data_IF_550285424332
#
_entry.id   IF_550285424332
#
_cell.length_a   1.000
_cell.length_b   1.000
_cell.length_c   1.000
_cell.angle_alpha   90.00
_cell.angle_beta   90.00
_cell.angle_gamma   90.00
#
_symmetry.space_group_name_H-M   'P 1'
#
loop_
_entity.id
_entity.type
_entity.pdbx_description
1 polymer ?
#
# COMPACT_ATOMS: atom_id res chain seq x y z
N UNK A 1 -29.49 -26.62 -33.52
CA UNK A 1 -27.85 -26.19 -33.47
C UNK A 1 -26.73 -26.07 -32.90
N UNK A 2 -25.48 -26.06 -33.31
CA UNK A 2 -24.95 -27.21 -33.24
C UNK A 2 -23.48 -26.51 -31.85
N UNK A 3 -23.65 -27.85 -31.34
CA UNK A 3 -22.49 -27.88 -30.17
C UNK A 3 -21.48 -27.28 -30.89
N UNK A 4 -20.49 -25.89 -30.29
CA UNK A 4 -18.90 -25.73 -30.75
C UNK A 4 -18.55 -26.03 -29.27
N UNK A 5 -17.54 -27.57 -29.50
CA UNK A 5 -16.42 -27.77 -28.58
C UNK A 5 -14.87 -27.09 -28.83
N UNK A 6 -14.50 -26.42 -27.70
CA UNK A 6 -13.53 -26.02 -27.75
C UNK A 6 -12.16 -26.53 -27.48
N UNK A 7 -11.08 -27.24 -28.18
CA UNK A 7 -10.19 -28.17 -27.88
C UNK A 7 -9.36 -27.37 -26.75
N UNK A 8 -9.27 -28.14 -25.91
CA UNK A 8 -8.32 -28.24 -24.94
C UNK A 8 -6.40 -28.38 -25.61
N UNK A 9 -5.94 -27.42 -25.22
CA UNK A 9 -4.33 -27.53 -25.89
C UNK A 9 -3.73 -27.89 -24.64
N UNK A 10 -2.80 -29.28 -24.39
CA UNK A 10 -2.18 -29.68 -23.08
C UNK A 10 -0.62 -28.79 -23.40
N UNK A 11 -0.50 -28.08 -22.28
CA UNK A 11 0.88 -26.98 -22.50
C UNK A 11 2.05 -28.35 -21.28
N UNK A 12 2.58 -29.45 -21.99
CA UNK A 12 3.50 -30.02 -21.43
C UNK A 12 4.86 -29.32 -21.41
N UNK A 13 5.17 -29.11 -19.94
CA UNK A 13 6.14 -28.68 -19.38
C UNK A 13 7.64 -29.82 -19.64
N UNK A 14 8.63 -29.56 -20.00
CA UNK A 14 9.36 -30.52 -19.43
C UNK A 14 10.13 -30.42 -17.94
N UNK A 15 9.86 -31.89 -17.85
CA UNK A 15 10.57 -32.11 -16.30
C UNK A 15 11.92 -32.54 -16.41
N UNK A 16 12.48 -31.38 -15.48
CA UNK A 16 13.77 -31.61 -15.10
C UNK A 16 14.31 -32.26 -14.37
N UNK A 17 14.49 -33.63 -14.58
CA UNK A 17 14.81 -34.70 -13.54
C UNK A 17 16.54 -34.40 -13.81
N UNK A 18 17.20 -34.18 -12.54
CA UNK A 18 18.42 -34.17 -12.29
C UNK A 18 18.81 -34.94 -11.18
N UNK A 19 18.70 -35.71 -10.75
CA UNK A 19 19.17 -37.02 -10.11
C UNK A 19 20.98 -36.93 -10.39
N UNK A 20 21.11 -36.94 -8.60
CA UNK A 20 22.58 -37.70 -8.48
C UNK A 20 23.90 -37.13 -9.11
N UNK A 21 24.65 -37.22 -7.47
CA UNK A 21 25.79 -36.23 -7.94
C UNK A 21 26.59 -36.32 -6.55
N UNK A 22 26.62 -37.30 -5.73
CA UNK A 22 27.63 -37.36 -4.52
C UNK A 22 29.35 -37.29 -5.44
N UNK A 23 30.34 -36.47 -4.75
CA UNK A 23 31.57 -36.77 -5.30
C UNK A 23 31.60 -35.05 -5.07
N UNK A 24 32.38 -34.90 -4.05
CA UNK A 24 33.71 -33.87 -3.52
C UNK A 24 34.76 -34.60 -4.10
N UNK A 25 35.69 -34.04 -4.98
CA UNK A 25 36.88 -34.11 -4.97
C UNK A 25 37.82 -34.12 -4.00
N UNK A 26 38.10 -34.69 -3.03
CA UNK A 26 39.30 -34.39 -2.00
C UNK A 26 40.65 -34.69 -2.83
N UNK A 27 40.92 -33.54 -3.32
CA UNK A 27 42.22 -32.60 -4.22
C UNK A 27 42.49 -31.67 -3.10
N UNK A 28 43.67 -33.16 -2.97
CA UNK A 28 44.45 -31.91 -1.86
C UNK A 28 45.47 -31.42 -3.16
N UNK A 29 45.67 -30.25 -2.94
CA UNK A 29 46.27 -29.22 -3.42
C UNK A 29 47.75 -29.27 -2.62
N UNK A 30 48.88 -30.24 -3.27
CA UNK A 30 50.41 -29.94 -3.25
C UNK A 30 50.55 -28.27 -3.98
N UNK A 31 51.29 -27.61 -2.33
CA UNK A 31 51.86 -26.35 -2.70
C UNK A 31 53.05 -26.47 -3.98
N UNK A 32 52.55 -26.28 -4.72
CA UNK A 32 53.94 -25.79 -6.07
C UNK A 32 54.11 -24.40 -5.76
N UNK A 33 55.23 -23.82 -5.27
CA UNK A 33 55.97 -22.88 -4.53
C UNK A 33 56.57 -22.36 -6.32
N UNK A 34 55.82 -22.24 -7.44
CA UNK A 34 55.89 -21.97 -8.31
C UNK A 34 54.83 -20.92 -8.56
N UNK A 35 55.53 -19.59 -9.39
CA UNK A 35 54.42 -18.82 -9.03
C UNK A 35 54.33 -18.77 -10.63
N UNK A 36 52.85 -19.71 -11.38
CA UNK A 36 52.29 -19.57 -12.36
C UNK A 36 52.00 -18.15 -12.85
N UNK A 37 52.05 -17.51 -13.91
CA UNK A 37 51.42 -16.20 -14.09
C UNK A 37 50.73 -16.64 -14.72
N UNK A 38 49.64 -17.54 -14.33
CA UNK A 38 48.43 -16.97 -14.97
C UNK A 38 47.90 -16.09 -14.19
N UNK A 39 47.08 -15.35 -15.47
CA UNK A 39 45.80 -14.29 -14.95
C UNK A 39 44.88 -14.78 -14.65
N UNK A 40 45.02 -15.75 -13.30
CA UNK A 40 43.57 -15.68 -12.95
C UNK A 40 43.31 -14.69 -11.92
N UNK A 41 41.95 -13.62 -12.94
CA UNK A 41 41.62 -12.93 -12.66
C UNK A 41 42.16 -12.73 -10.72
N UNK A 42 42.27 -11.17 -10.83
CA UNK A 42 42.51 -11.08 -9.07
C UNK A 42 40.99 -10.73 -8.99
N UNK A 43 40.19 -11.45 -8.30
CA UNK A 43 39.16 -11.01 -7.86
C UNK A 43 39.07 -9.97 -6.64
N UNK A 44 39.04 -9.19 -7.15
CA UNK A 44 39.00 -7.72 -6.45
C UNK A 44 37.53 -7.75 -5.70
N UNK A 45 37.29 -8.46 -4.58
CA UNK A 45 36.28 -8.49 -3.44
C UNK A 45 35.80 -6.80 -2.78
N UNK A 46 34.71 -6.39 -4.16
CA UNK A 46 34.46 -4.98 -3.46
C UNK A 46 34.67 -4.38 -2.08
N UNK A 47 35.45 -3.36 -2.66
CA UNK A 47 35.82 -2.94 -0.77
C UNK A 47 34.80 -2.88 0.14
N UNK A 48 33.56 -2.69 -0.46
CA UNK A 48 32.36 -3.08 0.97
C UNK A 48 32.73 -4.42 1.38
N UNK A 49 32.30 -5.71 0.68
CA UNK A 49 32.43 -6.68 1.49
C UNK A 49 33.96 -7.25 2.47
N UNK A 50 35.04 -6.05 1.97
CA UNK A 50 36.38 -6.29 3.18
C UNK A 50 36.28 -5.42 3.92
N UNK A 51 35.39 -3.93 3.85
CA UNK A 51 35.23 -3.39 5.10
C UNK A 51 34.28 -4.29 6.10
N UNK A 52 32.87 -4.56 5.53
CA UNK A 52 32.45 -5.54 6.30
C UNK A 52 32.93 -6.97 7.11
N UNK A 53 34.03 -7.51 6.49
CA UNK A 53 34.37 -8.63 6.89
C UNK A 53 35.70 -8.38 8.33
N UNK A 54 36.37 -7.11 7.88
CA UNK A 54 37.09 -6.12 8.89
C UNK A 54 36.17 -5.59 10.29
N UNK A 55 35.06 -5.63 9.85
CA UNK A 55 34.22 -4.67 10.94
C UNK A 55 34.33 -5.58 12.39
N UNK A 56 34.28 -5.12 13.56
CA UNK A 56 34.31 -5.87 14.68
C UNK A 56 32.57 -6.46 14.62
N UNK A 57 32.34 -7.32 15.76
CA UNK A 57 31.65 -8.36 15.76
C UNK A 57 30.45 -7.66 16.32
N UNK A 58 30.15 -6.56 17.16
CA UNK A 58 29.32 -5.47 17.80
C UNK A 58 29.00 -4.63 16.65
N UNK A 59 29.58 -4.01 15.89
CA UNK A 59 29.97 -3.06 14.64
C UNK A 59 28.44 -4.13 13.55
N UNK A 60 29.12 -5.28 13.47
CA UNK A 60 28.20 -6.20 12.46
C UNK A 60 26.65 -6.46 12.96
N UNK A 61 26.61 -6.33 14.53
CA UNK A 61 25.13 -6.51 15.16
C UNK A 61 24.90 -5.53 15.14
N UNK A 62 25.31 -4.42 15.28
CA UNK A 62 24.59 -2.92 15.26
C UNK A 62 24.23 -2.67 13.72
N UNK A 63 24.55 -2.69 12.34
CA UNK A 63 23.62 -3.13 11.27
C UNK A 63 22.93 -3.99 10.96
N UNK A 64 22.80 -4.99 11.57
CA UNK A 64 21.56 -6.08 11.54
C UNK A 64 20.43 -5.62 12.54
N UNK A 65 20.97 -5.29 13.69
CA UNK A 65 19.89 -4.46 14.38
C UNK A 65 19.09 -3.55 13.71
N UNK A 66 19.84 -2.32 12.73
CA UNK A 66 19.50 -1.44 12.58
C UNK A 66 18.60 -1.55 10.95
N UNK A 67 19.32 -2.70 10.48
CA UNK A 67 17.85 -3.53 9.10
C UNK A 67 16.66 -3.78 10.19
N UNK A 68 16.71 -4.63 11.01
CA UNK A 68 15.72 -4.67 11.85
C UNK A 68 14.74 -4.18 12.03
N UNK A 69 15.25 -2.66 12.52
CA UNK A 69 14.10 -1.60 12.55
C UNK A 69 13.84 -0.77 11.88
N UNK A 70 14.61 -0.51 10.51
CA UNK A 70 13.99 -0.26 9.32
C UNK A 70 12.82 -1.52 8.71
N UNK A 71 13.04 -2.68 8.83
CA UNK A 71 12.24 -3.70 8.70
C UNK A 71 10.64 -3.47 9.01
N UNK A 72 10.58 -3.07 10.27
CA UNK A 72 9.65 -3.03 11.62
C UNK A 72 8.92 -1.97 11.01
N UNK A 73 9.73 -0.43 10.97
CA UNK A 73 9.13 0.84 10.37
C UNK A 73 8.09 0.16 8.67
N UNK A 74 8.84 -0.01 8.28
CA UNK A 74 8.14 -0.55 6.71
C UNK A 74 6.85 -1.68 6.85
N UNK A 75 7.28 -2.70 7.77
CA UNK A 75 6.06 -3.43 8.04
C UNK A 75 5.47 -2.72 8.63
N UNK A 76 5.48 -1.83 9.38
CA UNK A 76 4.09 -1.43 10.40
C UNK A 76 3.62 -0.40 9.28
N UNK A 77 4.18 0.47 8.46
CA UNK A 77 3.59 1.11 7.47
C UNK A 77 3.10 0.45 6.46
N UNK A 78 3.20 -0.60 5.92
CA UNK A 78 2.46 -1.43 4.81
C UNK A 78 1.20 -2.18 5.47
N UNK A 79 1.41 -2.54 6.65
CA UNK A 79 0.09 -2.86 7.38
C UNK A 79 -0.92 -2.02 7.41
N UNK A 80 -0.90 -0.73 7.95
CA UNK A 80 -1.52 0.44 7.93
C UNK A 80 -2.24 1.32 6.76
N UNK A 81 -1.20 0.94 5.60
CA UNK A 81 -1.26 1.33 4.26
C UNK A 81 -1.73 0.39 3.48
N UNK A 82 -2.13 -1.11 3.73
CA UNK A 82 -2.86 -2.01 3.14
C UNK A 82 -4.43 -1.83 3.69
N UNK A 83 -4.38 -1.95 4.94
CA UNK A 83 -5.46 -1.85 6.16
C UNK A 83 -6.57 -0.08 5.84
N UNK A 84 -5.93 1.05 4.95
CA UNK A 84 -6.31 2.09 4.97
C UNK A 84 -7.93 1.84 3.67
N UNK A 85 -8.82 2.39 4.50
CA UNK A 85 -9.70 2.37 3.76
C UNK A 85 -10.79 4.22 4.13
N UNK A 86 -11.25 4.74 2.96
CA UNK A 86 -11.84 6.10 3.69
C UNK A 86 -12.96 6.19 2.39
N UNK A 87 -14.22 6.71 3.47
CA UNK A 87 -14.99 7.30 2.31
C UNK A 87 -15.60 8.67 2.79
N UNK A 88 -16.13 9.48 1.68
CA UNK A 88 -15.82 10.97 1.58
C UNK A 88 -16.92 11.25 0.79
N UNK A 89 -18.52 11.36 1.42
CA UNK A 89 -19.71 11.85 0.87
C UNK A 89 -19.50 13.63 0.80
N UNK A 90 -19.65 14.34 0.05
CA UNK A 90 -19.68 15.71 -0.13
C UNK A 90 -20.49 16.33 -0.90
N UNK A 91 -21.55 16.61 -0.22
CA UNK A 91 -22.81 17.11 -1.09
C UNK A 91 -23.15 18.90 -0.79
N UNK A 92 -23.14 19.37 -1.87
CA UNK A 92 -23.54 20.96 -2.60
C UNK A 92 -24.42 21.12 -3.57
N UNK A 93 -25.13 22.00 -3.08
CA UNK A 93 -26.08 22.90 -3.78
C UNK A 93 -27.25 21.33 -4.00
N UNK A 94 -27.11 20.96 -5.64
CA UNK A 94 -28.11 20.04 -6.31
C UNK A 94 -27.11 18.74 -6.22
N UNK A 95 -25.89 18.68 -6.36
CA UNK A 95 -25.30 17.37 -6.26
C UNK A 95 -24.43 17.46 -4.88
N UNK A 96 -23.88 15.60 -5.43
CA UNK A 96 -23.26 15.05 -4.09
C UNK A 96 -22.22 14.21 -4.90
N UNK A 97 -21.29 14.09 -4.08
CA UNK A 97 -20.23 13.38 -4.87
C UNK A 97 -19.47 12.50 -3.77
N UNK A 98 -19.56 10.92 -4.07
CA UNK A 98 -19.19 9.79 -3.25
C UNK A 98 -17.91 9.19 -3.57
N UNK A 99 -16.37 9.69 -2.67
CA UNK A 99 -15.47 8.92 -2.80
C UNK A 99 -15.44 7.56 -2.22
N UNK A 100 -15.24 6.81 -2.63
CA UNK A 100 -14.96 5.57 -1.85
C UNK A 100 -13.35 4.97 -1.85
N UNK A 101 -12.53 4.88 -1.14
CA UNK A 101 -11.21 4.13 -1.44
C UNK A 101 -10.98 3.30 -0.65
N UNK A 102 -11.14 1.57 -1.43
CA UNK A 102 -11.04 1.03 -1.28
C UNK A 102 -9.99 0.32 -0.22
N UNK A 103 -9.78 -0.75 0.49
CA UNK A 103 -8.31 -1.45 1.61
C UNK A 103 -7.56 -2.09 -0.25
N UNK A 104 -6.34 -2.21 0.02
CA UNK A 104 -6.03 -2.90 -0.79
C UNK A 104 -6.21 -4.71 -0.97
N UNK A 105 -6.65 -5.21 -0.49
CA UNK A 105 -7.09 -6.52 0.20
C UNK A 105 -8.16 -7.03 -0.42
N UNK A 106 -9.23 -5.84 -1.12
CA UNK A 106 -10.37 -5.85 -1.63
C UNK A 106 -10.00 -6.14 -3.05
N UNK A 107 -9.09 -6.20 -3.75
CA UNK A 107 -8.83 -6.21 -5.35
C UNK A 107 -8.48 -7.37 -5.41
N UNK A 108 -9.66 -7.91 -6.00
CA UNK A 108 -8.88 -9.34 -6.53
C UNK A 108 -7.69 -9.73 -7.56
N UNK A 109 -6.65 -10.58 -6.72
CA UNK A 109 -5.60 -10.66 -7.38
C UNK A 109 -5.64 -11.29 -8.88
N UNK A 110 -6.55 -11.44 -9.28
CA UNK A 110 -6.29 -12.14 -10.70
C UNK A 110 -7.58 -11.49 -11.92
N UNK A 111 -7.38 -10.18 -11.45
CA UNK A 111 -8.35 -9.29 -12.77
C UNK A 111 -7.00 -8.92 -13.64
N UNK A 112 -6.58 -9.36 -14.60
CA UNK A 112 -5.73 -9.53 -15.64
C UNK A 112 -5.89 -8.20 -16.92
N UNK A 113 -7.25 -7.51 -16.21
CA UNK A 113 -7.32 -6.57 -17.11
C UNK A 113 -6.49 -5.07 -17.42
N UNK A 114 -6.13 -4.45 -18.16
CA UNK A 114 -5.62 -3.19 -18.22
C UNK A 114 -6.18 -2.12 -17.70
N UNK A 115 -7.49 -2.69 -16.95
CA UNK A 115 -8.57 -1.10 -16.43
C UNK A 115 -7.85 -1.34 -15.07
N UNK A 116 -6.71 -0.34 -14.88
CA UNK A 116 -5.91 0.00 -13.52
C UNK A 116 -6.92 0.46 -12.49
N UNK A 117 -7.51 -0.69 -11.55
CA UNK A 117 -8.44 -1.00 -10.46
C UNK A 117 -8.25 0.23 -10.10
N UNK A 118 -8.87 1.85 -10.14
CA UNK A 118 -8.80 2.58 -9.76
C UNK A 118 -8.85 2.59 -7.86
N UNK A 119 -8.05 2.25 -6.97
CA UNK A 119 -8.21 2.62 -5.35
C UNK A 119 -9.68 3.22 -4.77
N UNK A 120 -9.58 4.45 -5.74
CA UNK A 120 -10.72 5.32 -5.34
C UNK A 120 -11.89 5.29 -6.52
N UNK A 121 -12.68 5.23 -6.08
CA UNK A 121 -14.10 4.84 -7.25
C UNK A 121 -14.59 6.68 -6.38
N UNK A 122 -15.14 7.02 -7.68
CA UNK A 122 -15.60 8.45 -7.10
C UNK A 122 -16.81 8.35 -8.34
N UNK A 123 -18.35 8.60 -7.44
CA UNK A 123 -19.88 8.70 -7.64
C UNK A 123 -20.25 9.97 -7.70
N UNK A 124 -20.70 10.32 -8.73
CA UNK A 124 -21.25 11.83 -8.37
C UNK A 124 -22.89 11.29 -8.86
N UNK A 125 -23.80 11.94 -8.04
CA UNK A 125 -25.42 11.73 -8.27
C UNK A 125 -25.93 13.15 -7.62
N UNK A 126 -27.03 13.44 -8.10
CA UNK A 126 -28.03 14.72 -7.81
C UNK A 126 -28.25 14.49 -6.78
N UNK A 127 -29.06 15.76 -6.05
CA UNK A 127 -29.78 15.64 -4.69
C UNK A 127 -31.15 14.76 -5.20
N UNK A 128 -31.59 14.68 -6.22
CA UNK A 128 -32.83 14.04 -5.99
C UNK A 128 -32.71 12.66 -6.21
N UNK A 129 -31.38 11.81 -6.75
CA UNK A 129 -30.93 10.35 -6.31
C UNK A 129 -31.40 10.26 -5.25
N UNK A 130 -30.73 11.08 -4.09
CA UNK A 130 -30.36 10.67 -2.93
C UNK A 130 -31.80 10.96 -1.90
N UNK A 131 -32.08 9.95 -1.86
CA UNK A 131 -33.79 9.30 -1.55
C UNK A 131 -33.53 9.64 0.11
N UNK A 132 -33.11 8.56 1.08
CA UNK A 132 -32.79 8.84 2.51
C UNK A 132 -31.79 8.42 3.24
N UNK A 133 -31.12 8.20 4.36
CA UNK A 133 -30.68 7.55 5.17
C UNK A 133 -30.83 6.47 6.29
N UNK A 134 -30.96 5.42 6.28
CA UNK A 134 -31.37 4.34 7.06
C UNK A 134 -30.06 4.08 8.39
N UNK A 135 -30.51 3.89 9.57
CA UNK A 135 -29.76 3.32 10.33
C UNK A 135 -29.88 1.68 10.38
N UNK A 136 -29.05 0.64 10.50
CA UNK A 136 -29.15 -0.37 10.59
C UNK A 136 -28.40 -0.97 11.30
N UNK A 137 -28.78 -2.12 12.15
CA UNK A 137 -27.76 -3.26 13.09
C UNK A 137 -27.53 -4.19 12.23
N UNK A 138 -26.07 -4.54 12.17
CA UNK A 138 -25.44 -5.24 11.12
C UNK A 138 -24.85 -6.08 11.79
N UNK A 139 -25.05 -7.63 11.42
CA UNK A 139 -24.24 -8.61 12.07
C UNK A 139 -22.80 -8.84 11.06
N UNK A 140 -21.72 -8.71 12.18
CA UNK A 140 -20.48 -8.37 11.76
C UNK A 140 -20.60 -10.38 11.16
N UNK A 141 -20.86 -11.03 11.65
CA UNK A 141 -20.72 -12.67 11.79
C UNK A 141 -20.93 -13.55 10.83
N UNK A 142 -22.50 -13.26 10.51
CA UNK A 142 -23.33 -13.33 9.22
C UNK A 142 -23.40 -12.73 8.09
N UNK A 143 -22.82 -11.37 8.18
CA UNK A 143 -22.17 -10.63 7.03
C UNK A 143 -23.92 -10.32 6.82
N UNK A 144 -24.83 -10.07 7.50
CA UNK A 144 -26.35 -9.75 7.36
C UNK A 144 -27.16 -8.78 7.86
N UNK A 145 -28.20 -7.86 7.43
CA UNK A 145 -28.60 -7.00 8.08
C UNK A 145 -30.14 -7.59 9.33
N UNK A 146 -29.64 -7.68 10.58
CA UNK A 146 -30.46 -7.71 11.25
C UNK A 146 -31.45 -7.41 11.66
N UNK A 147 -31.69 -6.04 11.79
CA UNK A 147 -32.61 -4.89 12.05
C UNK A 147 -32.67 -3.56 11.19
N UNK A 148 -33.31 -2.90 10.52
CA UNK A 148 -33.21 -1.91 9.75
C UNK A 148 -34.41 -0.64 10.62
N UNK A 149 -33.59 0.43 10.95
CA UNK A 149 -34.71 1.33 12.37
C UNK A 149 -34.89 2.36 11.00
N UNK A 150 -34.50 2.57 9.74
CA UNK A 150 -35.34 3.82 9.31
C UNK A 150 -37.25 3.66 8.89
N UNK A 151 -37.05 4.63 8.23
CA UNK A 151 -39.09 4.86 8.62
C UNK A 151 -39.61 3.28 7.84
N UNK A 152 -38.95 2.91 6.54
CA UNK A 152 -39.19 1.93 5.75
C UNK A 152 -39.33 0.56 7.19
N UNK A 153 -38.69 0.75 8.25
CA UNK A 153 -39.18 -0.61 9.12
C UNK A 153 -40.28 -1.08 9.52
N UNK A 154 -40.91 -2.02 9.62
CA UNK A 154 -42.09 -2.44 9.66
C UNK A 154 -42.00 -2.17 11.16
N UNK A 155 -41.53 -2.17 12.15
CA UNK A 155 -41.23 -1.87 13.66
C UNK A 155 -41.75 -0.44 13.85
N UNK A 156 -41.56 0.26 13.09
CA UNK A 156 -42.13 2.10 12.71
C UNK A 156 -43.38 2.62 12.15
N UNK A 157 -43.77 1.46 11.18
CA UNK A 157 -45.12 2.50 10.50
C UNK A 157 -46.31 1.84 11.63
N UNK A 158 -46.11 1.46 12.84
CA UNK A 158 -47.32 1.44 13.58
C UNK A 158 -47.58 2.47 14.53
N UNK A 159 -46.71 3.75 14.17
CA UNK A 159 -46.77 4.76 14.99
C UNK A 159 -46.88 5.76 14.35
N UNK A 160 -48.12 6.27 13.76
CA UNK A 160 -48.61 7.20 13.42
C UNK A 160 -47.66 8.36 13.95
N UNK A 161 -46.65 9.35 12.93
CA UNK A 161 -46.20 10.29 13.54
C UNK A 161 -47.14 11.71 13.26
N UNK A 162 -47.91 11.88 14.75
CA UNK A 162 -48.54 12.86 14.92
C UNK A 162 -47.48 14.15 15.05
N UNK A 163 -47.91 14.53 13.75
CA UNK A 163 -47.31 15.43 12.86
C UNK A 163 -47.11 16.84 14.04
N UNK A 164 -45.93 16.96 14.52
CA UNK A 164 -45.83 18.03 15.76
C UNK A 164 -45.65 19.01 14.92
N UNK A 165 -46.71 19.59 14.49
CA UNK A 165 -47.15 21.00 13.66
C UNK A 165 -46.00 22.11 14.52
N UNK A 166 -44.86 21.98 13.47
CA UNK A 166 -44.07 23.34 14.94
C UNK A 166 -44.24 25.01 14.10
N UNK A 167 -45.97 24.96 14.58
CA UNK A 167 -45.79 26.65 14.64
C UNK A 167 -45.46 26.96 15.50
N UNK A 168 -44.63 27.89 16.08
CA UNK A 168 -44.64 28.82 16.57
C UNK A 168 -45.06 29.37 18.23
N UNK A 169 -45.45 27.80 18.91
CA UNK A 169 -46.00 28.16 20.41
C UNK A 169 -44.72 28.52 21.31
N UNK A 170 -44.73 30.01 21.82
CA UNK A 170 -43.79 30.32 23.15
C UNK A 170 -43.61 29.05 24.20
N UNK A 171 -43.08 28.69 24.50
CA UNK A 171 -42.45 27.10 25.39
C UNK A 171 -43.17 28.36 26.58
N UNK A 172 -44.28 27.61 27.23
CA UNK A 172 -44.86 28.15 28.63
C UNK A 172 -43.93 27.50 30.21
N UNK A 173 -43.08 28.81 30.85
CA UNK A 173 -42.11 28.61 31.16
C UNK A 173 -42.57 27.51 32.97
N UNK A 174 -42.97 26.38 32.63
CA UNK A 174 -42.84 25.15 33.66
C UNK A 174 -42.16 25.18 34.68
N UNK A 175 -42.24 25.99 35.53
CA UNK A 175 -41.76 25.51 37.44
C UNK A 175 -41.61 24.32 37.42
N UNK A 176 -40.68 23.98 37.64
CA UNK A 176 -39.78 22.50 38.29
C UNK A 176 -40.67 21.96 39.59
N UNK A 177 -41.48 21.46 39.50
CA UNK A 177 -42.15 20.92 40.59
C UNK A 177 -41.23 19.42 40.84
N UNK A 178 -40.85 20.01 42.08
CA UNK A 178 -39.83 18.28 42.60
C UNK A 178 -41.05 17.23 43.08
N UNK A 179 -41.43 16.17 41.86
CA UNK A 179 -41.43 14.98 42.01
C UNK A 179 -40.98 13.76 42.80
N UNK A 180 -41.27 12.77 43.68
CA UNK A 180 -40.60 12.01 43.97
C UNK A 180 -40.19 10.88 43.35
N UNK A 181 -39.37 10.06 42.93
CA UNK A 181 -38.04 9.03 42.21
C UNK A 181 -38.95 8.14 42.63
N UNK A 182 -40.38 7.81 41.63
CA UNK A 182 -40.96 6.67 40.97
C UNK A 182 -39.32 5.78 40.68
N UNK A 183 -38.97 4.21 41.55
CA UNK A 183 -37.83 3.38 40.52
C UNK A 183 -38.48 3.58 38.88
N UNK A 184 -38.69 3.60 38.47
CA UNK A 184 -38.48 3.08 37.31
C UNK A 184 -37.72 1.82 37.09
N UNK A 185 -38.27 0.72 37.02
CA UNK A 185 -38.17 -0.83 36.63
C UNK A 185 -36.94 -0.14 35.53
N UNK A 186 -35.93 -0.60 35.47
CA UNK A 186 -34.90 -0.55 34.49
C UNK A 186 -35.47 -1.72 33.57
N UNK A 187 -36.33 -1.14 32.58
CA UNK A 187 -36.34 -2.07 31.02
C UNK A 187 -35.08 -2.10 30.63
N UNK A 188 -34.44 -3.39 30.86
CA UNK A 188 -33.33 -3.48 30.03
C UNK A 188 -33.55 -3.41 29.29
N UNK A 189 -33.84 -2.05 28.18
CA UNK A 189 -33.57 -1.77 26.83
C UNK A 189 -32.27 -1.71 26.89
N UNK A 190 -31.34 -3.13 26.97
CA UNK A 190 -30.63 -3.10 26.47
C UNK A 190 -30.43 -3.36 24.79
N UNK A 191 -31.58 -2.39 24.26
CA UNK A 191 -31.43 -2.52 22.60
C UNK A 191 -30.70 -0.91 22.00
N UNK A 192 -30.11 -0.57 23.44
CA UNK A 192 -29.53 0.72 23.02
C UNK A 192 -28.51 0.83 23.31
N UNK A 193 -27.31 0.38 23.04
CA UNK A 193 -25.61 0.70 23.07
C UNK A 193 -25.37 -0.30 21.63
N UNK A 194 -23.94 -0.11 21.68
CA UNK A 194 -23.38 -1.12 20.98
C UNK A 194 -23.25 -2.39 21.60
N UNK A 195 -23.53 -3.60 20.61
CA UNK A 195 -23.93 -4.83 21.34
C UNK A 195 -22.95 -4.72 22.39
N UNK A 196 -22.94 -6.09 23.07
CA UNK A 196 -21.62 -6.73 23.93
C UNK A 196 -20.74 -6.88 23.42
N UNK A 197 -20.23 -6.90 22.13
CA UNK A 197 -19.03 -6.96 21.67
C UNK A 197 -18.70 -5.43 21.22
N UNK A 198 -19.42 -4.61 21.19
CA UNK A 198 -18.68 -2.86 20.87
C UNK A 198 -19.15 -2.21 19.62
N UNK A 199 -20.09 -3.36 18.77
CA UNK A 199 -20.27 -2.64 17.87
C UNK A 199 -21.49 -2.02 17.78
N UNK A 200 -21.49 -0.96 16.39
CA UNK A 200 -22.71 -0.41 16.81
C UNK A 200 -23.19 -0.33 14.94
N UNK A 201 -24.94 0.52 15.10
CA UNK A 201 -25.48 0.47 14.27
C UNK A 201 -24.80 1.33 12.72
N UNK A 202 -24.36 0.10 11.78
CA UNK A 202 -24.20 1.33 10.54
C UNK A 202 -25.27 1.86 9.95
N UNK A 203 -25.27 2.65 9.34
CA UNK A 203 -26.00 3.73 8.37
C UNK A 203 -26.35 3.35 6.83
N UNK A 204 -27.35 2.81 6.40
CA UNK A 204 -27.15 2.89 4.93
C UNK A 204 -27.49 4.03 4.21
N UNK A 205 -26.89 3.97 2.93
CA UNK A 205 -27.55 5.12 1.72
C UNK A 205 -28.32 4.35 0.81
N UNK A 206 -29.69 5.23 0.51
CA UNK A 206 -30.46 4.83 -0.41
C UNK A 206 -30.92 5.80 -1.47
N UNK A 207 -29.95 5.18 -2.16
CA UNK A 207 -29.90 5.77 -3.48
C UNK A 207 -31.25 5.85 -4.70
N UNK A 208 -31.79 6.31 -5.45
CA UNK A 208 -32.69 5.97 -6.76
C UNK A 208 -31.46 6.55 -8.06
N UNK A 209 -32.06 6.24 -9.28
CA UNK A 209 -32.18 6.32 -10.41
C UNK A 209 -32.92 8.21 -10.74
N UNK A 210 -32.21 8.48 -11.43
CA UNK A 210 -32.43 9.76 -11.79
C UNK A 210 -33.67 9.55 -11.95
N UNK A 211 -35.16 10.48 -11.46
CA UNK A 211 -36.23 10.38 -12.46
C UNK A 211 -36.13 11.12 -13.81
N UNK A 212 -36.95 10.75 -14.72
CA UNK A 212 -36.97 10.77 -15.87
C UNK A 212 -37.58 13.01 -15.83
N UNK A 213 -36.59 13.63 -16.68
CA UNK A 213 -37.02 14.84 -16.90
C UNK A 213 -38.56 14.63 -18.26
N UNK A 214 -39.56 14.78 -17.42
CA UNK A 214 -40.54 14.80 -18.10
C UNK A 214 -40.80 15.92 -19.16
N UNK A 215 -39.59 15.28 -20.48
CA UNK A 215 -39.88 15.94 -21.88
C UNK A 215 -41.57 16.09 -22.07
N UNK A 216 -42.25 16.92 -21.56
CA UNK A 216 -43.87 17.52 -21.60
C UNK A 216 -44.15 17.25 -23.77
N UNK A 217 -42.72 16.99 -24.66
CA UNK A 217 -43.02 17.04 -26.38
C UNK A 217 -43.21 15.58 -26.82
N UNK A 218 -43.74 14.53 -25.94
CA UNK A 218 -43.55 12.97 -26.43
C UNK A 218 -45.03 12.80 -27.04
N UNK A 219 -45.28 13.31 -28.42
CA UNK A 219 -46.42 12.90 -29.34
C UNK A 219 -46.68 11.55 -29.18
N UNK A 220 -47.23 10.50 -28.34
CA UNK A 220 -46.99 9.30 -28.52
C UNK A 220 -48.90 8.73 -28.94
N UNK A 221 -48.79 8.68 -30.23
CA UNK A 221 -50.12 8.14 -30.77
C UNK A 221 -51.02 6.68 -29.47
N UNK A 222 -52.54 7.10 -29.62
CA UNK A 222 -53.22 7.14 -29.13
C UNK A 222 -53.22 5.16 -29.03
N UNK A 223 -52.42 4.64 -27.65
CA UNK A 223 -53.61 3.48 -26.93
C UNK A 223 -53.72 3.73 -25.08
N UNK A 224 -54.88 2.94 -24.89
CA UNK A 224 -55.22 3.36 -23.86
C UNK A 224 -54.41 3.00 -22.47
N UNK A 225 -53.13 2.92 -22.62
CA UNK A 225 -52.17 2.84 -21.30
C UNK A 225 -52.50 3.77 -19.92
N UNK A 226 -52.56 3.38 -18.98
CA UNK A 226 -52.89 4.15 -17.94
C UNK A 226 -51.77 5.16 -17.59
N UNK A 227 -51.77 6.28 -17.43
CA UNK A 227 -50.84 7.03 -17.22
C UNK A 227 -49.16 6.55 -16.28
N UNK A 228 -49.77 5.84 -15.14
CA UNK A 228 -49.28 4.96 -14.01
C UNK A 228 -48.21 3.35 -15.25
N UNK A 229 -49.01 2.80 -15.48
CA UNK A 229 -48.54 1.91 -16.71
C UNK A 229 -47.39 2.41 -17.17
N UNK A 230 -47.67 3.63 -18.34
CA UNK A 230 -46.59 4.16 -18.96
C UNK A 230 -45.16 4.88 -17.99
N UNK A 231 -45.58 5.44 -17.09
CA UNK A 231 -44.55 5.96 -16.49
C UNK A 231 -43.83 4.84 -15.89
N UNK A 232 -44.28 3.84 -15.34
CA UNK A 232 -43.63 2.31 -14.90
C UNK A 232 -42.76 2.12 -16.03
N UNK A 233 -43.22 1.41 -17.43
CA UNK A 233 -42.75 0.98 -18.13
C UNK A 233 -41.26 1.91 -18.77
N UNK A 234 -41.45 3.45 -18.76
CA UNK A 234 -40.69 3.99 -19.23
C UNK A 234 -39.14 4.16 -18.37
N UNK A 235 -39.39 4.27 -16.46
CA UNK A 235 -38.66 3.66 -15.81
C UNK A 235 -37.98 2.31 -16.01
N UNK A 236 -38.86 1.29 -16.41
CA UNK A 236 -38.29 0.07 -16.07
C UNK A 236 -37.26 0.19 -17.68
N UNK A 237 -37.87 0.33 -18.45
CA UNK A 237 -37.01 1.13 -19.91
C UNK A 237 -35.46 1.83 -19.56
N UNK A 238 -35.52 2.81 -19.05
CA UNK A 238 -34.15 3.76 -17.96
C UNK A 238 -33.32 2.24 -18.03
N UNK A 239 -34.13 1.94 -16.64
CA UNK A 239 -33.66 1.09 -15.81
C UNK A 239 -32.68 0.16 -16.37
N UNK A 240 -33.12 -1.04 -17.34
CA UNK A 240 -32.76 -1.36 -18.27
C UNK A 240 -31.36 -0.96 -19.20
N UNK A 241 -31.76 0.37 -19.43
CA UNK A 241 -30.67 1.19 -20.18
C UNK A 241 -29.40 1.85 -19.49
N UNK A 242 -29.79 1.86 -18.19
CA UNK A 242 -29.09 2.36 -17.18
C UNK A 242 -27.51 0.80 -16.66
N UNK A 243 -28.74 -0.30 -16.66
CA UNK A 243 -27.60 -1.89 -16.10
C UNK A 243 -26.92 -1.64 -17.34
N UNK A 244 -27.32 -1.30 -18.78
CA UNK A 244 -25.98 -2.05 -19.82
C UNK A 244 -25.16 -0.83 -19.83
N UNK A 245 -25.41 0.76 -19.54
CA UNK A 245 -24.40 1.35 -19.85
C UNK A 245 -23.38 1.47 -18.45
N UNK A 246 -21.56 1.25 -19.13
CA UNK A 246 -21.05 1.08 -17.92
C UNK A 246 -20.63 2.62 -17.06
N UNK A 247 -21.31 3.72 -17.77
CA UNK A 247 -21.33 5.06 -16.50
C UNK A 247 -22.18 5.47 -15.57
N UNK A 248 -23.31 4.40 -16.03
CA UNK A 248 -24.38 4.71 -15.11
C UNK A 248 -24.13 4.20 -13.46
N UNK A 249 -24.84 4.82 -12.68
CA UNK A 249 -24.77 5.03 -11.27
C UNK A 249 -25.18 3.71 -11.22
N UNK A 250 -25.94 2.45 -11.57
CA UNK A 250 -26.35 1.14 -11.40
C UNK A 250 -24.44 0.78 -11.15
N UNK A 251 -23.89 0.47 -12.94
CA UNK A 251 -22.96 -0.13 -12.83
C UNK A 251 -21.60 0.16 -11.97
N UNK A 252 -21.85 1.95 -11.72
CA UNK A 252 -20.78 2.08 -10.38
C UNK A 252 -20.94 1.53 -9.16
N UNK A 253 -22.42 1.46 -8.96
CA UNK A 253 -22.70 1.10 -7.31
C UNK A 253 -22.85 -0.84 -7.26
N UNK A 254 -22.79 -1.29 -8.65
CA UNK A 254 -22.93 -2.82 -8.57
C UNK A 254 -22.09 -3.74 -7.79
N UNK A 255 -20.35 -2.85 -7.34
CA UNK A 255 -19.49 -3.33 -6.81
C UNK A 255 -19.68 -3.29 -5.68
N UNK A 256 -20.98 -2.34 -4.80
CA UNK A 256 -21.00 -1.89 -3.63
C UNK A 256 -22.28 -1.98 -2.90
N UNK A 257 -23.40 -1.66 -3.68
CA UNK A 257 -24.78 -2.04 -3.60
C UNK A 257 -25.33 -3.72 -3.20
N UNK A 258 -25.42 -4.46 -1.98
CA UNK A 258 -26.48 -5.22 -1.54
C UNK A 258 -27.50 -5.26 -2.44
N UNK A 259 -27.88 -5.66 -3.92
CA UNK A 259 -29.31 -6.20 -4.20
C UNK A 259 -30.21 -6.26 -2.87
N UNK A 260 -30.78 -5.96 -2.31
CA UNK A 260 -32.23 -6.65 -1.79
C UNK A 260 -32.93 -7.62 -2.06
N UNK A 261 -32.17 -8.75 -2.04
CA UNK A 261 -33.05 -9.75 -3.07
C UNK A 261 -34.21 -9.79 -2.41
N UNK A 262 -35.31 -9.27 -1.92
CA UNK A 262 -36.74 -9.44 -1.22
C UNK A 262 -37.65 -9.28 -2.52
N UNK A 263 -37.42 -9.71 -3.89
CA UNK A 263 -38.14 -9.89 -4.77
C UNK A 263 -39.72 -9.39 -5.12
N UNK A 264 -39.90 -8.79 -4.62
CA UNK A 264 -41.46 -8.65 -5.19
C UNK A 264 -41.77 -6.96 -5.21
N UNK A 265 -40.95 -5.81 -4.67
CA UNK A 265 -41.12 -4.59 -5.04
C UNK A 265 -40.07 -3.82 -6.18
N UNK A 266 -40.84 -3.13 -7.49
CA UNK A 266 -40.00 -2.65 -8.28
C UNK A 266 -39.10 -1.40 -8.34
N UNK A 267 -38.76 -1.10 -6.60
CA UNK A 267 -38.20 -0.20 -6.07
C UNK A 267 -36.43 -0.27 -6.94
N UNK A 268 -36.66 0.94 -7.66
CA UNK A 268 -35.30 1.25 -8.21
C UNK A 268 -34.30 1.63 -6.97
N UNK A 269 -34.14 1.42 -6.10
CA UNK A 269 -33.68 2.07 -4.95
C UNK A 269 -32.17 1.07 -4.84
N UNK A 270 -30.85 1.66 -4.38
CA UNK A 270 -29.67 0.92 -4.44
C UNK A 270 -29.71 1.52 -2.83
N UNK A 271 -29.53 0.09 -2.07
CA UNK A 271 -29.05 0.08 -0.66
C UNK A 271 -26.99 0.26 -0.59
N UNK A 272 -26.76 0.86 -0.23
CA UNK A 272 -25.22 1.35 -0.32
C UNK A 272 -24.71 0.97 1.04
N UNK A 273 -24.31 -0.60 1.79
CA UNK A 273 -23.64 -0.77 2.41
C UNK A 273 -22.45 0.11 3.26
N UNK A 274 -22.69 1.05 4.08
CA UNK A 274 -21.10 1.44 4.13
C UNK A 274 -20.13 0.87 5.17
N UNK A 275 -20.68 0.06 5.86
CA UNK A 275 -19.77 -1.05 6.66
C UNK A 275 -19.05 -2.14 5.84
N UNK A 276 -19.22 -2.39 4.42
CA UNK A 276 -18.29 -3.09 3.94
C UNK A 276 -16.96 -2.70 3.64
N UNK A 277 -17.09 -1.28 3.76
CA UNK A 277 -15.69 -0.50 3.29
C UNK A 277 -15.20 -0.67 5.41
N UNK A 278 -15.53 -1.25 5.88
CA UNK A 278 -14.97 -1.99 7.42
C UNK A 278 -14.51 -0.54 8.30
N UNK A 279 -15.82 0.77 7.50
CA UNK A 279 -15.66 1.77 8.96
C UNK A 279 -16.25 1.90 9.48
N UNK A 280 -16.27 1.42 10.83
CA UNK A 280 -16.40 0.79 12.29
C UNK A 280 -17.12 2.16 12.71
N UNK A 281 -18.33 2.90 12.64
CA UNK A 281 -18.80 4.59 13.16
C UNK A 281 -19.26 4.32 14.73
N UNK A 282 -18.80 5.21 15.66
CA UNK A 282 -19.63 4.90 16.76
C UNK A 282 -21.31 5.03 16.45
N UNK A 283 -22.16 4.59 17.25
CA UNK A 283 -23.67 5.49 17.14
C UNK A 283 -24.03 6.48 17.22
N UNK A 284 -23.45 7.35 17.59
CA UNK A 284 -23.70 8.88 17.84
C UNK A 284 -23.00 9.49 16.38
N UNK A 285 -22.25 8.96 15.86
CA UNK A 285 -21.38 9.11 14.59
C UNK A 285 -22.49 8.91 12.95
N UNK A 286 -23.10 7.37 13.48
CA UNK A 286 -23.88 7.30 12.57
C UNK A 286 -25.49 7.67 12.49
N UNK A 287 -25.91 8.08 13.61
CA UNK A 287 -27.20 8.60 14.08
C UNK A 287 -27.02 10.43 13.35
N UNK A 288 -25.75 10.58 13.60
CA UNK A 288 -25.05 12.18 13.36
C UNK A 288 -25.07 12.05 11.39
N UNK A 289 -24.90 11.15 11.13
CA UNK A 289 -24.41 11.12 10.06
C UNK A 289 -25.61 10.68 8.77
N UNK A 290 -26.90 10.19 9.62
CA UNK A 290 -27.96 9.90 9.13
C UNK A 290 -29.03 11.02 9.12
N UNK A 291 -28.94 11.90 10.36
CA UNK A 291 -29.65 12.94 10.44
C UNK A 291 -29.44 13.83 9.32
N UNK A 292 -28.06 13.93 9.17
CA UNK A 292 -27.24 15.59 8.04
C UNK A 292 -28.09 14.98 7.30
N UNK A 293 -27.72 13.66 5.91
CA UNK A 293 -28.25 12.99 5.18
C UNK A 293 -29.31 13.33 4.90
N UNK A 294 -30.60 13.06 6.05
CA UNK A 294 -32.12 13.17 5.64
C UNK A 294 -32.63 14.83 5.20
N UNK A 295 -31.72 15.39 6.62
CA UNK A 295 -31.81 16.81 6.43
C UNK A 295 -31.51 17.39 5.30
N UNK A 296 -30.52 16.81 4.75
CA UNK A 296 -30.19 17.20 2.93
C UNK A 296 -31.17 16.86 1.79
N UNK A 297 -31.37 15.70 2.10
CA UNK A 297 -32.46 15.00 1.11
C UNK A 297 -33.83 15.87 1.29
N UNK A 298 -34.08 16.18 2.59
CA UNK A 298 -35.43 16.98 2.84
C UNK A 298 -35.36 18.53 2.85
N UNK A 299 -34.32 18.91 1.79
CA UNK A 299 -33.84 20.18 1.46
C UNK A 299 -33.70 21.48 2.67
N UNK A 300 -33.64 20.63 3.75
CA UNK A 300 -33.00 21.38 5.19
C UNK A 300 -31.99 22.15 4.95
N UNK A 301 -30.75 21.34 4.52
CA UNK A 301 -29.49 21.47 4.57
C UNK A 301 -29.29 21.89 2.74
N UNK A 302 -28.37 22.82 3.10
CA UNK A 302 -28.09 22.90 1.54
C UNK A 302 -26.31 22.43 0.99
N UNK A 303 -25.78 22.06 1.95
CA UNK A 303 -24.47 21.29 1.96
C UNK A 303 -24.38 20.41 3.05
N UNK A 304 -23.16 19.65 3.09
CA UNK A 304 -22.87 18.55 4.01
C UNK A 304 -21.72 17.78 3.98
N UNK A 305 -20.36 17.84 4.29
CA UNK A 305 -19.40 16.77 4.28
C UNK A 305 -19.05 16.10 5.60
N UNK A 306 -19.33 14.62 4.72
CA UNK A 306 -19.03 13.62 5.72
C UNK A 306 -18.10 12.76 5.67
N UNK A 307 -16.99 12.65 6.21
CA UNK A 307 -14.86 11.88 6.28
C UNK A 307 -15.58 10.53 7.32
N UNK A 308 -14.92 9.82 6.47
CA UNK A 308 -14.71 8.46 7.67
C UNK A 308 -13.90 7.60 6.83
N UNK A 309 -13.14 7.65 8.04
CA UNK A 309 -11.56 6.94 7.75
C UNK A 309 -11.73 5.45 8.72
N UNK A 310 -11.73 4.14 8.21
CA UNK A 310 -10.95 3.59 9.06
C UNK A 310 -10.25 3.23 10.03
N UNK A 311 -10.53 3.10 11.14
CA UNK A 311 -9.40 3.13 12.09
C UNK A 311 -8.17 2.43 11.88
N UNK A 312 -6.73 3.10 12.16
CA UNK A 312 -5.57 2.75 11.83
C UNK A 312 -5.34 1.02 12.55
N UNK A 313 -4.72 0.11 12.19
CA UNK A 313 -4.56 -0.81 13.06
C UNK A 313 -3.63 -0.78 13.91
N UNK A 314 -3.78 -1.34 14.75
CA UNK A 314 -3.09 -0.83 16.44
C UNK A 314 -1.70 -1.52 15.96
N UNK A 315 -1.89 -3.17 15.63
CA UNK A 315 -0.94 -3.85 14.80
C UNK A 315 -0.04 -3.19 14.50
N UNK A 316 -0.25 -2.23 13.08
CA UNK A 316 0.76 -1.70 12.67
C UNK A 316 1.24 -0.51 12.87
N UNK A 317 0.82 0.16 13.99
CA UNK A 317 1.07 1.28 14.61
C UNK A 317 1.68 0.93 15.90
N UNK A 318 1.60 -0.16 16.56
CA UNK A 318 2.78 -0.81 17.50
C UNK A 318 4.26 -1.00 16.84
N UNK A 319 4.14 -1.88 16.05
CA UNK A 319 5.31 -2.13 15.17
C UNK A 319 5.76 -1.26 14.16
N UNK A 320 5.16 -0.15 14.21
CA UNK A 320 5.79 1.29 13.68
C UNK A 320 6.51 1.93 14.79
N UNK A 321 5.97 1.90 15.86
CA UNK A 321 6.55 2.73 17.15
C UNK A 321 7.63 2.12 17.74
N UNK A 322 7.11 0.96 17.98
CA UNK A 322 8.62 0.09 18.59
C UNK A 322 9.84 0.11 17.09
N UNK A 323 10.05 -0.07 15.91
CA UNK A 323 10.76 -0.04 15.02
C UNK A 323 10.83 1.55 15.03
N UNK A 324 10.47 2.77 15.28
CA UNK A 324 11.30 3.88 15.50
C UNK A 324 11.82 4.08 16.63
N UNK A 325 11.17 4.07 18.01
CA UNK A 325 12.06 3.53 19.10
C UNK A 325 13.43 2.60 19.12
N UNK A 326 13.33 1.33 18.33
CA UNK A 326 14.57 0.46 17.73
C UNK A 326 15.21 1.16 17.20
N UNK A 327 15.08 2.40 16.13
CA UNK A 327 15.96 3.04 15.03
C UNK A 327 16.74 4.10 16.16
N UNK A 328 15.55 4.48 16.92
CA UNK A 328 16.75 5.57 17.71
C UNK A 328 17.51 5.18 19.15
N UNK A 329 16.86 4.44 19.28
CA UNK A 329 18.21 3.52 20.29
C UNK A 329 19.41 2.76 19.44
N UNK A 330 19.27 2.36 18.23
CA UNK A 330 20.47 2.41 17.49
C UNK A 330 21.21 3.44 16.84
N UNK A 331 20.92 4.87 16.69
CA UNK A 331 21.50 5.64 16.08
C UNK A 331 22.20 6.59 17.81
N UNK A 332 21.59 5.83 18.60
CA UNK A 332 22.21 6.98 19.87
C UNK A 332 23.38 5.81 21.02
N UNK A 333 23.55 4.08 20.33
CA UNK A 333 24.22 3.71 20.97
C UNK A 333 24.98 2.78 19.82
N UNK A 334 24.32 3.09 18.60
CA UNK A 334 25.10 2.12 17.48
C UNK A 334 26.95 3.41 17.37
N UNK A 335 27.70 2.61 17.67
CA UNK A 335 29.21 2.75 17.66
C UNK A 335 29.41 3.14 16.00
N UNK A 336 28.20 3.57 14.88
CA UNK A 336 28.23 4.14 13.80
C UNK A 336 29.96 5.23 13.64
N UNK A 337 29.78 5.59 14.62
CA UNK A 337 31.56 6.41 15.34
C UNK A 337 32.26 5.34 15.83
N UNK A 338 32.53 4.22 15.27
CA UNK A 338 33.78 4.01 15.36
C UNK A 338 35.00 4.71 14.55
N UNK A 339 35.43 6.20 15.55
CA UNK A 339 36.22 6.75 14.58
C UNK A 339 37.85 6.45 14.15
N UNK A 340 37.89 5.99 13.22
CA UNK A 340 38.82 5.22 12.08
C UNK A 340 40.06 5.03 13.21
N UNK A 341 40.31 4.49 13.96
CA UNK A 341 41.18 3.77 15.08
C UNK A 341 42.91 3.72 13.82
N UNK A 342 43.52 4.59 13.20
CA UNK A 342 44.47 4.32 12.69
C UNK A 342 45.55 3.42 12.55
N UNK A 343 45.74 3.62 14.52
CA UNK A 343 46.56 2.15 15.25
C UNK A 343 45.88 1.02 15.09
N UNK A 344 44.96 0.97 14.55
CA UNK A 344 44.62 -0.39 14.70
C UNK A 344 45.15 -1.35 13.27
N UNK A 345 45.04 -0.24 12.54
CA UNK A 345 45.96 -0.72 11.49
C UNK A 345 47.35 -0.47 11.33
N UNK A 346 48.08 -1.53 12.51
CA UNK A 346 48.98 -1.76 12.59
C UNK A 346 49.17 -2.51 11.24
N UNK A 347 48.85 -2.71 10.23
CA UNK A 347 48.99 -2.83 8.78
C UNK A 347 50.05 -1.56 8.10
N UNK A 348 49.44 -0.69 8.95
CA UNK A 348 50.30 0.60 7.94
C UNK A 348 51.59 0.49 8.96
N UNK A 349 51.76 0.42 9.87
CA UNK A 349 53.00 0.83 10.48
C UNK A 349 53.76 -0.66 10.32
N UNK A 350 53.20 -1.87 10.10
CA UNK A 350 54.06 -3.07 10.16
C UNK A 350 54.33 -3.14 8.38
N UNK A 351 53.91 -2.92 7.76
CA UNK A 351 53.70 -2.43 5.91
C UNK A 351 54.72 -0.82 5.60
N UNK A 352 54.85 -0.23 6.40
CA UNK A 352 55.74 1.24 6.14
C UNK A 352 57.04 0.23 6.83
N UNK A 353 56.71 -0.26 7.93
CA UNK A 353 58.60 -0.89 8.46
C UNK A 353 58.79 -2.05 7.41
N UNK A 354 58.15 -3.10 6.87
CA UNK A 354 58.57 -3.82 5.63
C UNK A 354 59.06 -3.00 4.60
N UNK A 355 58.15 -2.07 3.77
CA UNK A 355 59.18 -0.78 3.27
C UNK A 355 60.33 -0.83 3.58
N UNK A 356 60.57 0.01 4.45
CA UNK A 356 61.60 0.57 4.89
C UNK A 356 63.13 -0.54 5.21
N UNK A 357 62.52 -1.91 5.39
CA UNK A 357 62.98 -3.40 5.37
C UNK A 357 63.44 -3.46 4.05
N UNK A 358 62.34 -3.60 2.91
CA UNK A 358 62.68 -3.78 2.06
C UNK A 358 64.01 -2.47 1.03
N UNK A 359 63.67 -1.26 1.09
CA UNK A 359 64.11 -0.33 0.72
C UNK A 359 66.22 -0.46 1.07
N UNK A 360 66.21 -0.82 2.84
CA UNK A 360 67.24 -0.93 3.42
C UNK A 360 68.32 -2.33 2.63
N UNK A 361 67.20 -3.33 2.64
CA UNK A 361 68.01 -4.90 1.83
C UNK A 361 68.40 -4.41 0.11
N UNK A 362 67.65 -3.50 -0.44
CA UNK A 362 67.93 -2.75 -1.66
C UNK A 362 68.93 -2.06 -1.68
N UNK A 363 69.41 -1.27 -0.69
CA UNK A 363 70.28 -0.18 -0.45
C UNK A 363 71.25 -1.09 -0.32
N UNK A 364 71.87 -1.83 0.34
CA UNK A 364 72.66 -2.85 0.94
C UNK A 364 73.30 -3.67 -0.54
N UNK A 365 72.49 -4.60 -1.06
CA UNK A 365 72.61 -4.73 -2.86
C UNK A 365 73.30 -3.87 -3.51
N UNK A 366 72.96 -2.96 -3.50
CA UNK A 366 73.47 -1.81 -4.76
C UNK A 366 75.13 -1.40 -4.11
N UNK A 367 75.69 -1.14 -2.41
CA UNK A 367 76.64 -1.10 -1.92
C UNK A 367 77.06 -2.43 -2.58
N UNK A 368 77.04 -3.67 -2.19
CA UNK A 368 77.42 -4.68 -2.23
C UNK A 368 78.02 -4.48 -3.84
N UNK A 369 76.86 -4.45 -5.05
CA UNK A 369 77.62 -4.81 -6.64
C UNK A 369 78.51 -3.83 -6.77
N UNK A 370 78.56 -2.43 -6.34
CA UNK A 370 79.58 -1.47 -6.45
C UNK A 370 81.09 -1.67 -6.01
N UNK A 371 80.97 -2.90 -4.79
CA UNK A 371 82.38 -3.30 -4.50
C UNK A 371 82.44 -4.26 -5.41
N UNK A 372 82.11 -5.27 -6.22
CA UNK A 372 82.45 -6.17 -7.20
C UNK A 372 82.93 -5.76 -8.47
N UNK A 373 82.35 -4.00 -8.61
CA UNK A 373 82.55 -3.45 -10.29
C UNK A 373 83.97 -3.03 -9.97
N UNK A 374 84.17 -2.49 -8.77
CA UNK A 374 85.37 -1.97 -8.53
C UNK A 374 86.59 -3.03 -8.48
N UNK A 375 86.20 -4.00 -8.51
CA UNK A 375 87.94 -5.53 -8.79
C UNK A 375 87.81 -5.80 -10.11
N UNK A 376 86.77 -5.84 -10.93
CA UNK A 376 87.11 -5.98 -12.23
C UNK A 376 87.46 -5.10 -13.15
N UNK A 377 88.47 -3.74 -12.78
CA UNK A 377 88.24 -2.89 -13.52
C UNK A 377 90.07 -2.88 -13.77
N UNK A 378 90.73 -4.08 -12.87
CA UNK A 378 92.21 -4.12 -13.06
C UNK A 378 92.96 -5.61 -13.39
N UNK A 379 92.50 -5.92 -14.79
CA UNK A 379 92.97 -6.70 -16.05
C UNK A 379 92.42 -6.00 -17.64
N UNK A 380 93.22 -5.36 -18.12
CA UNK A 380 93.54 -5.40 -19.65
C UNK A 380 94.21 -6.62 -20.02
N UNK A 381 93.27 -6.66 -21.31
CA UNK A 381 93.81 -7.16 -22.44
C UNK A 381 93.43 -8.53 -23.16
N UNK A 382 92.29 -8.60 -23.92
CA UNK A 382 92.71 -9.10 -24.77
C UNK A 382 91.29 -8.21 -25.91
N UNK A 383 91.82 -8.84 -27.50
CA UNK A 383 90.98 -8.30 -28.85
C UNK A 383 89.58 -9.20 -28.60
N UNK A 384 89.24 -8.75 -29.77
CA UNK A 384 87.62 -9.47 -29.85
C UNK A 384 86.55 -8.67 -30.66
N UNK A 385 87.33 -7.83 -31.64
CA UNK A 385 86.25 -7.58 -33.02
C UNK A 385 84.90 -8.75 -33.06
N UNK A 386 84.17 -8.35 -33.13
CA UNK A 386 82.85 -9.18 -33.76
C UNK A 386 81.67 -8.21 -34.00
N UNK A 387 81.59 -7.87 -35.45
CA UNK A 387 80.41 -6.94 -36.26
C UNK A 387 79.11 -7.59 -35.76
N UNK A 388 78.42 -6.89 -36.46
CA UNK A 388 76.78 -7.06 -36.07
C UNK A 388 75.89 -6.32 -34.69
N UNK A 389 75.43 -5.40 -35.35
CA UNK A 389 74.11 -5.09 -36.52
C UNK A 389 72.54 -5.56 -36.01
N UNK A 390 71.98 -4.48 -35.33
CA UNK A 390 70.68 -4.46 -34.72
C UNK A 390 69.77 -3.77 -34.41
N UNK A 391 70.15 -2.59 -35.25
CA UNK A 391 68.84 -1.36 -35.01
C UNK A 391 67.52 -1.95 -34.24
N UNK A 392 67.00 -0.85 -33.25
CA UNK A 392 65.70 -0.90 -33.19
C UNK A 392 65.56 0.33 -31.99
N UNK A 393 65.10 1.61 -33.01
CA UNK A 393 64.06 2.25 -33.03
C UNK A 393 63.43 2.41 -31.29
N UNK A 394 63.98 3.81 -31.16
CA UNK A 394 62.79 4.97 -31.05
C UNK A 394 61.07 4.63 -31.21
N UNK A 395 60.70 4.58 -29.76
CA UNK A 395 59.31 4.72 -29.86
C UNK A 395 58.67 6.20 -28.89
N UNK A 396 58.64 7.17 -29.50
CA UNK A 396 58.14 8.61 -29.12
C UNK A 396 56.40 8.08 -28.26
N UNK A 397 56.74 9.38 -27.21
CA UNK A 397 55.49 10.00 -26.78
C UNK A 397 53.81 9.44 -27.80
N UNK A 398 53.14 9.15 -26.53
CA UNK A 398 51.86 9.54 -26.38
C UNK A 398 50.87 9.78 -25.19
N UNK A 399 50.50 11.05 -24.57
CA UNK A 399 49.43 11.75 -24.82
C UNK A 399 48.08 11.05 -24.90
N UNK A 400 47.63 12.06 -23.93
CA UNK A 400 45.93 12.26 -23.82
C UNK A 400 45.47 11.05 -22.96
N UNK A 401 44.28 10.93 -22.31
CA UNK A 401 43.99 12.54 -22.09
C UNK A 401 42.35 12.11 -21.02
N UNK A 402 42.34 12.96 -20.73
CA UNK A 402 40.81 13.61 -19.65
C UNK A 402 39.88 12.60 -19.77
N UNK A 403 38.90 12.66 -18.79
CA UNK A 403 37.50 11.47 -18.77
C UNK A 403 37.03 11.65 -17.35
N UNK A 404 37.03 13.13 -17.04
CA UNK A 404 35.56 13.41 -16.45
C UNK A 404 34.49 13.52 -16.62
N UNK A 405 33.66 12.33 -16.22
CA UNK A 405 31.97 12.61 -15.86
C UNK A 405 31.43 12.71 -14.69
N UNK A 406 30.84 13.80 -14.55
CA UNK A 406 30.22 14.37 -14.00
C UNK A 406 28.49 13.42 -14.04
N UNK A 407 27.65 13.06 -13.05
CA UNK A 407 26.24 12.27 -13.74
C UNK A 407 26.07 12.59 -11.95
N UNK A 408 25.08 13.88 -12.10
CA UNK A 408 24.18 14.44 -11.36
C UNK A 408 22.73 13.33 -11.23
N UNK A 409 22.44 13.17 -10.28
CA UNK A 409 21.50 12.76 -9.85
C UNK A 409 20.78 14.12 -8.52
#
# INVERSE_FOLDING_TARGET
MLRRRRDELPTTLPSTGGTGGYGAPFGGGASSSVPDGSGKSIKMDAPLVKAIRAASIATKYTYVWFGVSVLFIWSGWSLISRGSASMILDCKGSGCTLQISKPKSFIPRNSNSSASSKRKVRIEFTKDQLVRSDNILWDSDAQQIVENFGLSSPTYNDKEEEEMDYEGRKRPNKQWKKHKKKKKKKFTSKLWGPDDNGNYHSYTLVLRDATPDLDEGGNSGEGDESPSMKMARQMQQRHNAMMNDPNSLAAKLSQFSVHSGLQNDNSLEYNLHLRDFNVAQTRRLARTAVSKINAYAKGRRSSFTIREARPVSWQGLTLLILGIFSLILCLLLGQFWEEYDSTKDGSYRKRMAEIKRRKEMEAKRKISNRKVVTRTAATSGYEGRNVGGGSRLDRRSFGVGYGAAKRSM
#
